data_IF_259344001048
#
_entry.id   IF_259344001048
#
_cell.length_a   1.000
_cell.length_b   1.000
_cell.length_c   1.000
_cell.angle_alpha   90.00
_cell.angle_beta   90.00
_cell.angle_gamma   90.00
#
_symmetry.space_group_name_H-M   'P 1'
#
loop_
_entity.id
_entity.type
_entity.pdbx_description
1 polymer ?
#
# COMPACT_ATOMS: atom_id res chain seq x y z
N UNK A 1 29.47 52.42 33.76
CA UNK A 1 27.78 52.36 33.87
C UNK A 1 27.22 51.79 32.53
N UNK A 2 26.97 50.58 32.83
CA UNK A 2 26.51 49.22 31.46
C UNK A 2 24.80 49.18 31.57
N UNK A 3 23.87 49.60 30.83
CA UNK A 3 22.31 49.13 30.97
C UNK A 3 22.26 47.89 30.04
N UNK A 4 22.08 46.97 30.76
CA UNK A 4 21.66 45.91 30.72
C UNK A 4 20.47 45.63 29.62
N UNK A 5 19.96 44.72 28.59
CA UNK A 5 19.05 44.48 28.10
C UNK A 5 18.46 43.53 28.38
N UNK A 6 16.81 43.86 28.82
CA UNK A 6 16.12 42.94 28.99
C UNK A 6 15.22 42.80 27.62
N UNK A 7 14.66 41.59 27.77
CA UNK A 7 14.06 41.06 26.13
C UNK A 7 13.95 39.30 26.41
N UNK A 8 12.45 39.17 27.08
CA UNK A 8 12.50 38.08 26.95
C UNK A 8 10.73 38.19 25.96
N UNK A 9 11.34 37.10 25.23
CA UNK A 9 10.23 37.25 24.17
C UNK A 9 9.70 36.07 24.28
N UNK A 10 8.39 36.05 24.38
CA UNK A 10 7.11 34.70 24.29
C UNK A 10 7.63 33.62 23.98
N UNK A 11 7.65 32.55 25.23
CA UNK A 11 7.68 31.20 24.91
C UNK A 11 6.88 30.66 24.44
N UNK A 12 6.30 30.59 23.14
CA UNK A 12 4.74 29.58 23.32
C UNK A 12 4.98 27.84 23.62
N UNK A 13 4.13 27.03 23.79
CA UNK A 13 4.28 26.24 24.47
C UNK A 13 3.80 24.79 23.47
N UNK A 14 5.76 25.19 23.04
CA UNK A 14 6.10 23.50 22.81
C UNK A 14 5.90 22.56 23.91
N UNK A 15 4.37 21.77 23.76
CA UNK A 15 4.45 20.99 24.22
C UNK A 15 5.66 19.52 23.67
N UNK A 16 6.43 19.34 23.83
CA UNK A 16 7.53 18.03 23.23
C UNK A 16 6.59 17.03 23.66
N UNK A 17 6.48 16.49 22.35
CA UNK A 17 5.74 15.06 22.63
C UNK A 17 6.93 13.85 23.30
N UNK A 18 6.80 13.32 24.26
CA UNK A 18 7.11 12.82 24.87
C UNK A 18 7.10 11.34 24.16
N UNK A 19 8.85 11.23 23.12
CA UNK A 19 9.09 10.43 21.93
C UNK A 19 10.02 9.32 22.90
N UNK A 20 9.88 9.21 23.71
CA UNK A 20 10.52 8.11 24.71
C UNK A 20 10.07 6.65 23.89
N UNK A 21 11.04 6.51 23.13
CA UNK A 21 10.39 4.66 22.88
C UNK A 21 9.74 3.91 24.00
N UNK A 22 8.89 3.31 23.81
CA UNK A 22 8.27 2.46 24.60
C UNK A 22 9.07 1.02 24.65
N UNK A 23 10.09 0.88 25.38
CA UNK A 23 10.70 -0.47 25.60
C UNK A 23 10.01 -1.35 26.55
N UNK A 24 9.43 -2.41 26.03
CA UNK A 24 9.19 -3.29 27.22
C UNK A 24 10.06 -4.52 27.47
N UNK A 25 10.38 -4.61 28.54
CA UNK A 25 11.33 -5.55 29.25
C UNK A 25 10.92 -6.64 28.48
N UNK A 26 11.93 -7.06 27.52
CA UNK A 26 11.58 -8.72 26.65
C UNK A 26 12.37 -9.57 27.37
N UNK A 27 11.61 -10.69 26.92
CA UNK A 27 12.49 -11.96 27.94
C UNK A 27 13.75 -13.11 27.40
N UNK A 28 14.34 -13.44 28.36
CA UNK A 28 15.83 -13.30 27.54
C UNK A 28 16.16 -14.16 26.77
N UNK A 29 15.21 -14.72 25.74
CA UNK A 29 15.16 -15.19 24.23
C UNK A 29 14.27 -14.60 23.58
N UNK A 30 14.79 -14.06 22.87
CA UNK A 30 13.51 -13.08 21.58
C UNK A 30 12.90 -14.16 20.92
N UNK A 31 11.36 -14.72 20.85
CA UNK A 31 10.73 -14.87 19.92
C UNK A 31 11.02 -14.98 18.80
N UNK A 32 11.04 -16.30 17.66
CA UNK A 32 11.35 -16.85 16.67
C UNK A 32 10.53 -15.77 15.58
N UNK A 33 9.15 -15.88 16.32
CA UNK A 33 8.36 -14.75 15.27
C UNK A 33 7.57 -13.72 16.48
N UNK A 34 6.97 -12.44 16.13
CA UNK A 34 6.09 -12.12 16.87
C UNK A 34 4.88 -11.26 15.81
N UNK A 35 3.84 -11.12 16.84
CA UNK A 35 2.72 -10.66 16.23
C UNK A 35 2.45 -9.41 15.73
N UNK A 36 1.93 -9.10 14.82
CA UNK A 36 1.68 -7.45 13.99
C UNK A 36 0.32 -7.52 13.68
N UNK A 37 -0.22 -6.38 14.35
CA UNK A 37 -1.86 -6.22 13.67
C UNK A 37 -2.14 -4.50 12.99
N UNK A 38 -2.19 -4.65 12.21
CA UNK A 38 -2.70 -3.76 10.54
C UNK A 38 -3.81 -3.40 10.71
N UNK A 39 -4.06 -1.95 11.55
CA UNK A 39 -5.83 -2.22 11.40
C UNK A 39 -6.17 -0.43 10.59
N UNK A 40 -7.05 -0.51 9.88
CA UNK A 40 -7.03 0.23 8.79
C UNK A 40 -8.89 0.55 8.50
N UNK A 41 -8.84 1.74 8.26
CA UNK A 41 -10.42 2.14 8.01
C UNK A 41 -10.74 2.17 6.49
N UNK A 42 -9.72 1.49 5.59
CA UNK A 42 -9.73 1.53 4.69
C UNK A 42 -9.06 -0.28 3.70
N UNK A 43 -8.34 -0.44 2.77
CA UNK A 43 -8.31 -1.72 2.67
C UNK A 43 -6.62 -2.16 2.98
N UNK A 44 -5.99 -0.71 3.79
CA UNK A 44 -4.75 -1.60 4.24
C UNK A 44 -3.56 -1.41 3.72
N UNK A 45 -3.72 -1.40 2.42
CA UNK A 45 -2.60 -1.86 1.35
C UNK A 45 -1.25 -0.39 1.65
N UNK A 46 -1.58 0.64 2.47
CA UNK A 46 -0.66 1.12 2.56
C UNK A 46 0.14 0.48 4.22
N UNK A 47 -0.47 0.21 4.75
CA UNK A 47 -0.15 -0.60 6.02
C UNK A 47 0.91 -1.57 6.38
N UNK A 48 0.43 -2.36 5.16
CA UNK A 48 1.04 -3.70 4.47
C UNK A 48 2.53 -3.12 3.69
N UNK A 49 2.35 -2.08 3.08
CA UNK A 49 3.85 -2.06 2.37
C UNK A 49 4.76 -1.49 3.13
N UNK A 50 4.34 -0.61 4.28
CA UNK A 50 5.17 -0.40 5.35
C UNK A 50 5.79 -0.98 6.15
N UNK A 51 4.71 -2.08 6.62
CA UNK A 51 4.81 -2.77 7.73
C UNK A 51 5.97 -4.20 7.01
N UNK A 52 5.72 -4.49 5.82
CA UNK A 52 6.45 -5.28 5.51
C UNK A 52 8.53 -4.74 5.25
N UNK A 53 7.81 -3.29 4.38
CA UNK A 53 9.06 -2.68 4.57
C UNK A 53 10.39 -2.56 5.73
N UNK A 54 9.47 -2.46 7.03
CA UNK A 54 9.91 -2.13 8.26
C UNK A 54 10.11 -3.88 8.77
N UNK A 55 9.72 -4.45 8.67
CA UNK A 55 9.63 -5.87 9.18
C UNK A 55 10.85 -6.81 8.22
N UNK A 56 11.12 -6.07 7.22
CA UNK A 56 12.67 -6.72 6.31
C UNK A 56 13.83 -6.40 6.57
N UNK A 57 14.01 -5.15 7.85
CA UNK A 57 15.07 -5.00 8.34
C UNK A 57 15.19 -5.67 9.84
N UNK A 58 14.36 -6.86 9.85
CA UNK A 58 14.49 -7.45 11.02
C UNK A 58 14.63 -9.19 10.82
N UNK A 59 15.57 -9.57 9.92
CA UNK A 59 15.66 -10.57 8.95
C UNK A 59 15.73 -12.15 9.98
N UNK A 60 15.81 -11.98 11.37
CA UNK A 60 15.99 -13.11 12.27
C UNK A 60 14.82 -12.95 12.75
N UNK A 61 13.88 -12.09 12.91
CA UNK A 61 12.45 -12.51 13.26
C UNK A 61 11.28 -12.31 12.12
N UNK A 62 10.23 -13.44 12.06
CA UNK A 62 9.21 -13.99 11.50
C UNK A 62 7.95 -12.92 11.75
N UNK A 63 7.40 -11.73 11.31
CA UNK A 63 6.37 -11.04 11.37
C UNK A 63 5.18 -12.22 11.10
N UNK A 64 4.09 -12.68 12.28
CA UNK A 64 2.96 -13.11 12.27
C UNK A 64 1.65 -11.79 12.08
N UNK A 65 1.14 -11.80 10.56
CA UNK A 65 0.46 -10.35 10.14
C UNK A 65 -0.96 -10.62 10.32
N UNK A 66 -1.78 -9.74 10.64
CA UNK A 66 -3.33 -9.74 11.35
C UNK A 66 -3.85 -8.43 10.64
N UNK A 67 -4.30 -8.32 9.41
CA UNK A 67 -5.36 -7.62 8.68
C UNK A 67 -5.98 -7.34 8.84
N UNK A 68 -6.72 -6.21 9.59
CA UNK A 68 -7.99 -5.47 10.06
C UNK A 68 -8.15 -4.84 9.05
N UNK A 69 -9.21 -4.79 7.84
CA UNK A 69 -9.27 -3.66 7.10
C UNK A 69 -10.38 -3.02 6.89
N UNK A 70 -10.91 -2.04 6.83
CA UNK A 70 -12.54 -1.38 6.65
C UNK A 70 -12.85 -1.64 8.48
N UNK A 71 -12.34 -1.07 9.20
CA UNK A 71 -12.28 -0.98 10.57
C UNK A 71 -13.06 0.88 11.05
N UNK A 72 -14.26 0.76 10.55
CA UNK A 72 -15.13 2.08 10.61
C UNK A 72 -16.05 1.99 11.74
N UNK A 73 -16.46 1.50 12.66
CA UNK A 73 -17.44 1.40 13.99
C UNK A 73 -16.76 0.79 14.84
N UNK A 74 -17.31 1.01 15.95
CA UNK A 74 -17.02 0.81 17.14
C UNK A 74 -17.00 -1.20 17.56
N UNK A 75 -18.15 -1.25 16.49
CA UNK A 75 -18.41 -3.42 17.14
C UNK A 75 -17.00 -3.93 16.13
N UNK A 76 -16.81 -3.04 14.71
CA UNK A 76 -15.50 -3.69 14.40
C UNK A 76 -14.30 -3.51 15.14
N UNK A 77 -13.97 -2.29 15.51
CA UNK A 77 -12.95 -2.04 16.48
C UNK A 77 -12.93 -3.47 17.73
N UNK A 78 -14.33 -3.57 18.49
CA UNK A 78 -14.22 -4.73 19.57
C UNK A 78 -13.94 -6.10 18.72
N UNK A 79 -14.05 -6.55 17.73
CA UNK A 79 -13.74 -7.91 16.93
C UNK A 79 -12.09 -7.92 17.11
N UNK A 80 -11.49 -6.27 16.45
CA UNK A 80 -9.62 -6.42 16.68
C UNK A 80 -9.30 -6.70 17.72
N UNK A 81 -9.95 -5.47 19.11
CA UNK A 81 -9.30 -5.67 19.97
C UNK A 81 -9.35 -7.22 21.14
N UNK A 82 -10.05 -8.00 20.41
CA UNK A 82 -10.31 -9.19 20.97
C UNK A 82 -9.18 -10.52 20.40
N UNK A 83 -9.07 -9.87 18.89
CA UNK A 83 -7.91 -10.56 18.12
C UNK A 83 -6.41 -10.03 18.69
N UNK A 84 -6.54 -8.55 19.17
CA UNK A 84 -5.05 -8.41 19.43
C UNK A 84 -4.79 -8.91 21.24
N UNK A 85 -5.92 -9.17 22.04
CA UNK A 85 -5.77 -9.53 23.38
C UNK A 85 -5.56 -10.75 23.31
N UNK A 86 -5.71 -11.73 22.34
CA UNK A 86 -5.44 -13.24 22.37
C UNK A 86 -4.20 -13.37 21.33
N UNK A 87 -3.55 -12.65 20.74
CA UNK A 87 -2.31 -12.79 20.24
C UNK A 87 -1.44 -11.04 19.85
N UNK A 88 -0.79 -10.50 21.67
CA UNK A 88 -0.37 -9.62 21.59
C UNK A 88 0.68 -9.50 20.90
N UNK A 89 0.76 -8.44 20.22
CA UNK A 89 1.88 -7.88 19.31
C UNK A 89 2.05 -6.43 19.13
N UNK A 90 2.52 -5.80 17.75
CA UNK A 90 2.97 -4.70 17.43
C UNK A 90 1.56 -4.10 16.77
N UNK A 91 1.03 -3.00 17.04
CA UNK A 91 -0.06 -2.53 16.62
C UNK A 91 0.07 -1.62 15.86
N UNK A 92 0.10 -1.50 14.31
CA UNK A 92 0.47 -0.23 13.48
C UNK A 92 -0.99 -0.17 12.74
N UNK A 93 -1.56 1.40 12.45
CA UNK A 93 -2.90 2.09 12.62
C UNK A 93 -2.73 3.13 11.91
N UNK A 94 -4.12 3.00 10.67
CA UNK A 94 -4.51 4.35 9.62
C UNK A 94 -5.56 4.86 9.31
N UNK A 95 -6.37 4.49 10.72
CA UNK A 95 -7.84 4.45 11.26
C UNK A 95 -7.62 6.28 11.35
N UNK A 96 -8.71 7.51 10.82
CA UNK A 96 -8.89 8.58 11.15
C UNK A 96 -9.85 8.84 11.97
N UNK A 97 -11.06 8.15 12.66
CA UNK A 97 -11.88 8.53 13.53
C UNK A 97 -10.80 8.51 14.89
N UNK A 98 -10.93 9.93 15.42
CA UNK A 98 -11.01 9.53 16.74
C UNK A 98 -11.35 9.39 18.03
N UNK A 99 -12.49 8.69 18.17
CA UNK A 99 -13.14 7.77 18.71
C UNK A 99 -12.05 6.44 19.00
N UNK A 100 -12.60 5.93 17.55
CA UNK A 100 -11.92 4.63 17.73
C UNK A 100 -10.73 4.81 17.87
N UNK A 101 -9.54 5.50 17.77
CA UNK A 101 -8.06 5.05 17.89
C UNK A 101 -7.71 5.74 19.03
N UNK A 102 -8.78 6.51 20.32
CA UNK A 102 -8.97 6.54 21.61
C UNK A 102 -8.97 5.15 21.93
N UNK A 103 -9.99 4.27 21.61
CA UNK A 103 -10.05 3.11 22.14
C UNK A 103 -9.23 2.28 21.71
N UNK A 104 -9.06 1.95 20.72
CA UNK A 104 -7.65 1.43 20.38
C UNK A 104 -6.51 1.56 21.18
N UNK A 105 -5.87 2.87 21.16
CA UNK A 105 -4.68 2.73 22.32
C UNK A 105 -4.74 2.70 23.95
N UNK A 106 -6.20 3.03 24.12
CA UNK A 106 -6.61 2.64 25.62
C UNK A 106 -6.22 1.09 25.81
N UNK A 107 -6.86 0.49 24.80
CA UNK A 107 -6.73 -1.35 25.37
C UNK A 107 -5.09 -1.59 24.47
N UNK A 108 -4.59 -1.16 24.00
CA UNK A 108 -3.14 -1.30 23.47
C UNK A 108 -2.30 -0.90 25.06
N UNK A 109 -2.53 -0.18 25.32
CA UNK A 109 -2.04 0.30 26.66
C UNK A 109 -2.17 -0.71 28.21
N UNK A 110 -3.52 -1.01 28.14
CA UNK A 110 -3.92 -1.69 28.87
C UNK A 110 -2.91 -2.88 28.80
N UNK A 111 -2.81 -3.73 27.76
CA UNK A 111 -1.82 -5.00 27.19
C UNK A 111 -0.64 -4.77 27.45
N UNK A 112 -0.08 -3.70 27.39
CA UNK A 112 0.86 -3.07 27.15
C UNK A 112 1.91 -3.35 26.00
N UNK A 113 1.07 -3.50 25.27
CA UNK A 113 1.85 -3.49 23.22
C UNK A 113 1.60 -2.14 22.53
N UNK A 114 3.32 -1.79 22.13
CA UNK A 114 3.19 -0.64 21.14
C UNK A 114 2.03 -0.61 19.91
N UNK A 115 1.24 0.62 20.29
CA UNK A 115 0.40 1.13 19.04
C UNK A 115 1.08 2.20 18.35
N UNK A 116 1.02 2.14 17.13
CA UNK A 116 1.57 3.88 16.33
C UNK A 116 0.56 3.83 15.36
N UNK A 117 0.44 5.15 15.05
CA UNK A 117 -0.58 5.90 13.80
C UNK A 117 0.75 5.82 12.54
N UNK A 118 0.71 5.35 11.93
CA UNK A 118 1.56 5.32 10.77
C UNK A 118 1.65 6.84 9.94
N UNK A 119 0.38 7.40 9.51
CA UNK A 119 -0.02 8.31 9.25
C UNK A 119 0.49 9.69 9.49
N UNK A 120 -0.11 9.87 10.72
CA UNK A 120 0.12 11.36 12.08
C UNK A 120 1.46 11.65 12.00
N UNK A 121 2.80 11.03 12.07
CA UNK A 121 3.50 11.88 12.10
C UNK A 121 3.82 12.62 10.62
N UNK A 122 3.05 11.94 9.70
CA UNK A 122 3.57 12.68 8.11
C UNK A 122 2.83 13.29 8.08
N UNK A 123 1.16 13.68 8.56
CA UNK A 123 0.39 14.46 8.29
C UNK A 123 0.56 16.14 9.10
N UNK A 124 1.71 15.23 10.20
CA UNK A 124 1.80 16.69 11.05
C UNK A 124 3.00 17.56 10.35
N UNK A 125 4.00 16.77 9.07
CA UNK A 125 4.64 17.93 8.67
C UNK A 125 3.89 18.11 7.59
N UNK A 126 3.27 17.69 7.04
CA UNK A 126 2.57 18.46 5.99
C UNK A 126 1.91 19.50 6.64
N UNK A 127 1.29 19.63 7.27
CA UNK A 127 0.06 20.66 8.23
C UNK A 127 1.13 22.01 8.82
N UNK A 128 2.69 21.81 9.18
CA UNK A 128 3.42 22.10 9.49
C UNK A 128 3.90 22.64 8.27
N UNK A 129 4.45 22.58 6.97
CA UNK A 129 4.68 22.96 6.02
C UNK A 129 4.02 23.55 5.10
N UNK A 130 2.45 22.88 5.23
CA UNK A 130 1.15 23.88 4.44
C UNK A 130 0.40 24.74 4.73
N UNK A 131 0.74 25.15 6.00
CA UNK A 131 -0.12 26.25 7.09
C UNK A 131 -1.50 25.50 7.26
N UNK A 132 -2.02 24.63 6.32
CA UNK A 132 -3.32 24.22 6.76
C UNK A 132 -3.75 23.27 7.21
N UNK A 133 -4.88 23.16 7.85
CA UNK A 133 -5.26 22.37 8.88
C UNK A 133 -5.73 20.92 8.02
N UNK A 134 -5.77 19.85 8.76
CA UNK A 134 -5.97 18.33 8.08
C UNK A 134 -7.72 18.72 7.83
N UNK A 135 -8.27 17.52 6.88
CA UNK A 135 -9.41 17.48 6.39
C UNK A 135 -9.05 15.98 6.47
N UNK A 136 -9.56 15.23 7.80
CA UNK A 136 -9.74 13.91 7.64
C UNK A 136 -10.86 13.22 6.96
N UNK A 137 -9.99 12.40 5.87
CA UNK A 137 -11.01 11.26 4.88
C UNK A 137 -10.92 10.13 4.66
N UNK A 138 -11.72 9.52 5.24
CA UNK A 138 -11.80 7.81 5.24
C UNK A 138 -11.27 7.45 3.67
N UNK A 139 -10.14 6.84 3.70
CA UNK A 139 -10.08 6.45 2.00
C UNK A 139 -9.52 7.95 1.26
N UNK A 140 -9.30 8.39 1.66
CA UNK A 140 -9.13 9.58 0.67
C UNK A 140 -8.09 9.13 -0.25
N UNK A 141 -7.21 8.52 -0.53
CA UNK A 141 -6.44 7.33 -1.46
C UNK A 141 -6.70 7.08 -2.42
N UNK A 142 -8.41 6.35 -2.30
CA UNK A 142 -9.09 5.56 -3.32
C UNK A 142 -10.22 6.18 -3.70
N UNK A 143 -10.20 7.55 -4.12
CA UNK A 143 -11.07 8.15 -4.79
C UNK A 143 -11.41 7.50 -6.17
N UNK A 144 -12.53 6.82 -5.97
CA UNK A 144 -13.10 6.60 -7.37
C UNK A 144 -12.84 8.02 -8.70
N UNK A 145 -11.98 8.03 -9.14
CA UNK A 145 -11.58 9.32 -10.15
C UNK A 145 -11.30 8.66 -11.44
N UNK A 146 -11.30 9.32 -12.48
CA UNK A 146 -11.06 8.78 -13.98
C UNK A 146 -9.59 7.52 -14.01
N UNK A 147 -8.82 7.89 -13.42
CA UNK A 147 -7.81 6.93 -13.13
C UNK A 147 -7.75 5.36 -12.82
N UNK A 148 -8.66 5.69 -11.87
CA UNK A 148 -9.64 4.80 -11.17
C UNK A 148 -9.84 3.76 -11.86
N UNK A 149 -10.87 4.22 -13.03
CA UNK A 149 -12.05 3.75 -14.11
C UNK A 149 -11.09 3.04 -14.95
N UNK A 150 -10.25 4.13 -15.32
CA UNK A 150 -9.06 3.81 -16.48
C UNK A 150 -8.11 2.73 -16.37
N UNK A 151 -7.97 2.35 -14.85
CA UNK A 151 -6.97 1.03 -14.65
C UNK A 151 -8.03 -0.40 -14.70
N UNK A 152 -9.38 -0.23 -14.09
CA UNK A 152 -10.11 -1.52 -14.39
C UNK A 152 -10.64 -1.54 -15.38
N UNK A 153 -10.97 -0.63 -16.63
CA UNK A 153 -11.41 -0.69 -18.18
C UNK A 153 -10.10 -1.70 -18.93
N UNK A 154 -8.48 -1.17 -18.24
CA UNK A 154 -7.83 -1.89 -18.81
C UNK A 154 -7.62 -3.24 -18.46
N UNK A 155 -7.65 -3.69 -16.86
CA UNK A 155 -7.65 -4.64 -16.49
C UNK A 155 -8.61 -5.69 -16.71
N UNK A 156 -10.04 -5.15 -17.27
CA UNK A 156 -11.60 -5.88 -17.97
C UNK A 156 -10.52 -6.06 -19.50
N UNK A 157 -10.23 -5.20 -20.32
CA UNK A 157 -9.79 -5.19 -21.55
C UNK A 157 -8.38 -6.64 -22.01
N UNK A 158 -7.35 -6.29 -20.36
CA UNK A 158 -6.49 -7.47 -20.93
C UNK A 158 -6.85 -8.66 -20.54
N UNK A 159 -7.59 -9.10 -19.52
CA UNK A 159 -8.26 -10.30 -19.45
C UNK A 159 -9.06 -10.95 -19.92
N UNK A 160 -9.61 -10.08 -21.22
CA UNK A 160 -10.55 -10.57 -22.48
C UNK A 160 -9.46 -10.71 -23.26
N UNK A 161 -8.34 -10.32 -23.30
CA UNK A 161 -7.52 -10.69 -24.92
C UNK A 161 -6.07 -10.94 -24.15
N UNK A 162 -6.26 -12.16 -23.77
CA UNK A 162 -5.25 -12.69 -23.24
C UNK A 162 -4.70 -13.97 -24.15
N UNK A 163 -3.27 -14.24 -24.31
CA UNK A 163 -3.09 -15.53 -25.45
C UNK A 163 -4.07 -15.77 -26.68
N UNK A 164 -3.74 -14.35 -26.99
CA UNK A 164 -4.28 -13.51 -28.90
C UNK A 164 -5.76 -13.64 -28.96
N UNK A 165 -6.44 -13.92 -28.31
CA UNK A 165 -8.04 -13.60 -27.76
C UNK A 165 -8.46 -12.68 -28.79
N UNK A 166 -9.74 -12.08 -29.37
CA UNK A 166 -10.01 -11.43 -29.82
C UNK A 166 -9.25 -10.75 -30.68
N UNK A 167 -8.71 -11.22 -31.78
CA UNK A 167 -7.40 -10.40 -32.56
C UNK A 167 -7.79 -9.42 -33.48
N UNK A 168 -9.32 -9.27 -33.16
CA UNK A 168 -9.86 -8.04 -34.22
C UNK A 168 -9.71 -6.67 -33.27
N UNK A 169 -9.95 -6.79 -32.18
CA UNK A 169 -9.77 -5.53 -31.14
C UNK A 169 -8.28 -4.96 -30.95
N UNK A 170 -7.23 -5.48 -31.59
CA UNK A 170 -5.35 -5.50 -31.36
C UNK A 170 -6.06 -3.92 -31.58
N UNK A 171 -6.57 -2.52 -32.28
CA UNK A 171 -6.41 -1.29 -32.22
C UNK A 171 -6.83 -0.74 -31.51
N UNK A 172 -7.72 -1.36 -29.96
CA UNK A 172 -7.84 -0.76 -28.98
C UNK A 172 -7.12 -0.96 -28.08
N UNK A 173 -5.92 -1.57 -28.21
CA UNK A 173 -5.05 -2.11 -27.39
C UNK A 173 -3.90 -0.42 -26.98
N UNK A 174 -3.05 -0.13 -26.00
CA UNK A 174 -2.25 0.17 -25.97
C UNK A 174 -0.84 -0.11 -26.44
N UNK A 175 -0.82 -1.40 -25.32
CA UNK A 175 0.72 -1.96 -25.99
C UNK A 175 -0.14 -3.74 -26.33
N UNK A 176 0.76 -3.85 -27.47
CA UNK A 176 0.68 -5.16 -27.82
C UNK A 176 2.13 -5.74 -27.13
N UNK A 177 2.05 -7.08 -26.33
CA UNK A 177 3.38 -7.73 -26.22
C UNK A 177 3.29 -9.19 -26.93
N UNK A 178 4.35 -9.64 -27.69
CA UNK A 178 4.60 -10.46 -28.71
C UNK A 178 5.58 -11.61 -27.73
N UNK A 179 5.84 -12.80 -28.05
CA UNK A 179 7.04 -13.69 -27.54
C UNK A 179 6.69 -15.28 -27.42
N UNK A 180 7.44 -15.84 -27.86
CA UNK A 180 7.36 -17.57 -27.29
C UNK A 180 6.54 -17.71 -26.01
N UNK A 181 6.01 -18.66 -25.93
CA UNK A 181 5.36 -19.24 -24.82
C UNK A 181 6.48 -19.47 -23.77
N UNK A 182 6.30 -18.84 -22.26
CA UNK A 182 7.02 -18.83 -20.91
C UNK A 182 7.87 -17.83 -21.09
N UNK A 183 7.47 -16.56 -22.00
CA UNK A 183 8.17 -15.13 -21.80
C UNK A 183 7.74 -14.17 -20.71
N UNK A 184 6.79 -14.58 -19.78
CA UNK A 184 6.23 -13.93 -18.87
C UNK A 184 5.11 -12.97 -19.39
N UNK A 185 4.66 -13.50 -20.71
CA UNK A 185 3.66 -11.83 -21.29
C UNK A 185 2.74 -11.62 -20.25
N UNK A 186 1.77 -12.69 -19.92
CA UNK A 186 0.62 -12.74 -19.62
C UNK A 186 1.10 -11.95 -17.94
N UNK A 187 2.00 -12.04 -17.07
CA UNK A 187 2.14 -11.46 -15.64
C UNK A 187 2.45 -10.26 -16.37
N UNK A 188 3.40 -9.89 -17.30
CA UNK A 188 3.44 -8.35 -18.02
C UNK A 188 2.17 -7.70 -18.28
N UNK A 189 1.46 -8.07 -19.04
CA UNK A 189 0.08 -7.39 -19.18
C UNK A 189 -0.79 -7.18 -18.25
N UNK A 190 -1.18 -8.03 -17.24
CA UNK A 190 -1.58 -7.50 -15.91
C UNK A 190 -1.06 -6.72 -15.21
N UNK A 191 0.27 -6.65 -15.29
CA UNK A 191 1.34 -5.33 -14.16
C UNK A 191 1.11 -4.23 -15.38
N UNK A 192 1.03 -4.14 -16.70
CA UNK A 192 0.77 -2.72 -17.57
C UNK A 192 -0.90 -2.35 -17.36
N UNK A 193 -1.41 -2.99 -16.82
CA UNK A 193 -2.80 -3.00 -16.74
C UNK A 193 -3.23 -2.35 -15.83
N UNK A 194 -2.68 -2.85 -14.53
CA UNK A 194 -2.60 -2.05 -13.30
C UNK A 194 -2.73 -0.58 -13.25
N UNK A 195 -1.88 -0.23 -14.31
CA UNK A 195 -1.45 1.19 -14.59
C UNK A 195 -2.31 1.59 -15.21
N UNK A 196 -3.17 0.89 -16.03
CA UNK A 196 -3.97 1.78 -16.86
C UNK A 196 -3.81 1.68 -18.29
N UNK A 197 -2.61 0.92 -18.57
CA UNK A 197 -2.81 0.47 -20.26
C UNK A 197 -3.39 -0.87 -20.68
N UNK A 198 -4.08 -0.54 -21.48
CA UNK A 198 -4.58 -1.47 -22.59
C UNK A 198 -3.91 -2.55 -23.05
N UNK A 199 -3.67 -3.62 -22.61
CA UNK A 199 -2.46 -4.29 -22.67
C UNK A 199 -3.15 -6.05 -23.36
N UNK A 200 -2.66 -6.01 -24.91
CA UNK A 200 -3.40 -7.65 -25.51
C UNK A 200 -1.53 -8.18 -25.29
N UNK A 201 -1.80 -9.61 -25.32
CA UNK A 201 -0.26 -10.41 -25.42
C UNK A 201 -0.60 -11.04 -26.87
N UNK A 202 0.16 -11.94 -27.45
CA UNK A 202 0.42 -12.43 -28.94
C UNK A 202 1.52 -13.60 -28.72
N UNK A 203 1.33 -15.19 -28.41
CA UNK A 203 1.97 -15.65 -28.56
C UNK A 203 2.13 -15.88 -30.33
N UNK A 204 3.65 -15.77 -30.04
CA UNK A 204 4.43 -16.58 -31.29
C UNK A 204 4.75 -17.59 -30.94
N UNK A 205 4.33 -18.38 -32.43
CA UNK A 205 3.90 -19.66 -32.58
C UNK A 205 4.99 -20.01 -34.29
N UNK A 206 5.81 -20.97 -34.09
CA UNK A 206 6.48 -21.66 -35.42
C UNK A 206 5.17 -21.93 -36.73
N UNK A 207 5.75 -21.25 -37.78
CA UNK A 207 4.58 -21.61 -38.89
C UNK A 207 3.18 -21.04 -38.49
N UNK A 208 2.79 -20.38 -37.54
CA UNK A 208 1.63 -19.54 -37.90
C UNK A 208 2.04 -18.19 -38.19
N UNK A 209 0.99 -17.31 -38.66
CA UNK A 209 1.24 -15.99 -39.37
C UNK A 209 0.67 -15.37 -38.09
N UNK A 210 1.13 -13.92 -38.26
CA UNK A 210 0.62 -12.96 -36.95
C UNK A 210 -0.30 -12.30 -38.25
N UNK A 211 -1.40 -12.39 -36.81
CA UNK A 211 -3.32 -11.88 -37.32
C UNK A 211 -2.64 -10.44 -38.29
N UNK A 212 -3.57 -10.25 -39.51
CA UNK A 212 -3.22 -9.25 -40.19
C UNK A 212 -3.73 -7.68 -39.47
N UNK A 213 -4.15 -7.80 -38.15
CA UNK A 213 -4.49 -6.81 -37.68
C UNK A 213 -3.16 -5.65 -37.03
N UNK A 214 -2.32 -6.59 -36.64
CA UNK A 214 -1.07 -6.66 -36.22
C UNK A 214 -0.07 -5.86 -37.29
N UNK A 215 -0.62 -5.97 -38.82
CA UNK A 215 0.30 -5.31 -39.61
C UNK A 215 -0.20 -4.29 -40.44
N UNK A 216 -1.63 -4.16 -40.13
CA UNK A 216 -2.36 -2.93 -40.41
C UNK A 216 -1.54 -1.35 -39.95
N UNK A 217 -1.91 -0.45 -40.11
CA UNK A 217 -1.77 0.67 -39.20
C UNK A 217 -2.29 0.98 -37.87
N UNK A 218 -1.69 1.24 -36.68
CA UNK A 218 -1.99 0.67 -35.09
C UNK A 218 -1.19 1.99 -34.64
N UNK A 219 -2.41 2.10 -33.82
CA UNK A 219 -1.24 3.50 -32.65
C UNK A 219 -0.67 2.59 -31.38
N UNK A 220 -1.10 1.31 -31.08
CA UNK A 220 -0.54 0.38 -29.66
C UNK A 220 0.88 0.65 -30.04
N UNK A 221 1.87 0.35 -29.04
CA UNK A 221 2.90 0.32 -28.83
C UNK A 221 3.04 -1.27 -28.97
N UNK A 222 4.19 -1.77 -29.96
CA UNK A 222 4.36 -3.44 -29.95
C UNK A 222 5.46 -3.59 -29.32
N UNK A 223 5.75 -4.58 -28.05
CA UNK A 223 7.07 -5.13 -27.65
C UNK A 223 7.20 -6.75 -27.61
N UNK A 224 8.25 -6.86 -28.21
CA UNK A 224 8.51 -9.02 -27.85
C UNK A 224 9.35 -8.82 -26.95
N UNK A 225 8.90 -9.79 -25.77
CA UNK A 225 9.78 -10.63 -25.29
C UNK A 225 10.31 -11.49 -25.59
N UNK A 226 11.65 -11.86 -25.21
CA UNK A 226 12.28 -12.73 -25.29
C UNK A 226 12.90 -13.62 -24.12
N UNK A 227 13.18 -14.80 -23.75
CA UNK A 227 13.83 -15.31 -23.32
C UNK A 227 15.46 -15.68 -23.97
N UNK A 228 16.33 -15.87 -22.59
CA UNK A 228 17.69 -16.20 -22.73
C UNK A 228 17.75 -17.53 -22.87
N UNK A 229 18.55 -18.24 -23.43
CA UNK A 229 19.02 -19.32 -24.18
C UNK A 229 19.34 -20.51 -22.62
N UNK A 230 20.13 -19.36 -21.92
CA UNK A 230 20.58 -19.91 -20.07
C UNK A 230 19.16 -20.19 -19.20
N UNK A 231 18.03 -20.32 -19.35
CA UNK A 231 16.93 -20.54 -18.57
C UNK A 231 16.17 -22.25 -18.53
#
# INVERSE_FOLDING_TARGET
EDPQPGGEGPEGPFHAVDNTPFCPQMPHSPPSYYHMHLVSDSTGDTLTAIAKAAAAQYATLRPIEHMHPLVRTPRQLRRVLQEIEQAPGIVLYTVVNRELVAELEDKCRELNIPAHPVLQPIMQVFESYLGAPQTPTVAGQHVLDASYFKRIDALNFTMQHDDGRLPEDLNKADIILLGISRTSKTPTSIYLAQRGYKTTNLPLVPEIPLPPALTEPHSAFVACLVASVDR
#
